data_IF_543240921068
#
_entry.id   IF_543240921068
#
_cell.length_a   1.000
_cell.length_b   1.000
_cell.length_c   1.000
_cell.angle_alpha   90.00
_cell.angle_beta   90.00
_cell.angle_gamma   90.00
#
_symmetry.space_group_name_H-M   'P 1'
#
loop_
_entity.id
_entity.type
_entity.pdbx_description
1 polymer ?
#
# COMPACT_ATOMS: atom_id res chain seq x y z
N UNK A 1 -10.78 -0.47 -27.44
CA UNK A 1 -11.75 -0.64 -26.36
C UNK A 1 -11.12 -0.20 -24.86
N UNK A 2 -11.48 0.76 -24.55
CA UNK A 2 -10.66 1.80 -23.14
C UNK A 2 -11.36 0.83 -22.12
N UNK A 3 -10.91 0.02 -21.69
CA UNK A 3 -11.25 -0.53 -20.54
C UNK A 3 -10.82 0.18 -19.18
N UNK A 4 -11.75 0.82 -18.94
CA UNK A 4 -11.61 1.90 -17.60
C UNK A 4 -11.41 0.67 -16.13
N UNK A 5 -10.37 0.69 -15.94
CA UNK A 5 -10.61 -0.34 -14.84
C UNK A 5 -11.06 0.59 -13.80
N UNK A 6 -11.87 -0.10 -13.13
CA UNK A 6 -12.88 0.53 -11.43
C UNK A 6 -11.51 0.56 -10.57
N UNK A 7 -10.97 1.62 -10.31
CA UNK A 7 -9.92 1.70 -9.31
C UNK A 7 -10.76 1.30 -7.88
N UNK A 8 -10.68 0.36 -7.68
CA UNK A 8 -11.12 0.15 -6.13
C UNK A 8 -10.00 1.01 -5.43
N UNK A 9 -10.96 1.60 -4.26
CA UNK A 9 -9.85 1.92 -3.08
C UNK A 9 -10.07 1.53 -1.50
N UNK A 10 -9.55 1.17 -1.25
CA UNK A 10 -9.44 0.49 0.31
C UNK A 10 -8.66 0.94 1.78
N UNK A 11 -9.27 1.74 2.38
CA UNK A 11 -8.79 2.44 3.50
C UNK A 11 -8.42 1.23 4.28
N UNK A 12 -6.67 1.68 4.51
CA UNK A 12 -5.90 1.16 5.72
C UNK A 12 -5.83 1.83 6.77
N UNK A 13 -6.22 1.01 8.45
CA UNK A 13 -5.57 2.06 9.59
C UNK A 13 -4.54 1.23 9.82
N UNK A 14 -3.57 2.44 10.46
CA UNK A 14 -1.97 1.73 11.07
C UNK A 14 -2.29 2.61 12.62
N UNK A 15 -1.42 2.00 13.19
CA UNK A 15 -1.08 2.31 14.73
C UNK A 15 -0.22 3.94 14.05
N UNK A 16 -0.04 4.71 15.13
CA UNK A 16 0.81 5.85 15.11
C UNK A 16 1.90 5.30 14.94
N UNK A 17 2.59 4.35 15.33
CA UNK A 17 4.26 4.01 15.43
C UNK A 17 4.32 3.81 13.74
N UNK A 18 3.13 2.76 13.16
CA UNK A 18 3.01 2.44 11.85
C UNK A 18 3.14 3.77 11.27
N UNK A 19 1.95 4.24 11.11
CA UNK A 19 2.04 5.70 10.26
C UNK A 19 3.57 6.77 10.52
N UNK A 20 4.03 6.36 11.58
CA UNK A 20 5.23 7.59 11.58
C UNK A 20 6.25 6.95 10.89
N UNK A 21 6.80 5.77 10.98
CA UNK A 21 7.72 4.78 10.35
C UNK A 21 7.14 5.18 8.18
N UNK A 22 6.07 4.74 8.56
CA UNK A 22 5.75 4.62 6.88
C UNK A 22 6.45 6.59 6.21
N UNK A 23 6.04 7.51 7.08
CA UNK A 23 6.19 8.71 6.79
C UNK A 23 7.59 9.22 6.74
N UNK A 24 8.18 8.67 7.35
CA UNK A 24 9.82 8.86 7.44
C UNK A 24 10.04 8.28 6.47
N UNK A 25 9.96 6.68 6.07
CA UNK A 25 10.01 5.88 5.18
C UNK A 25 10.19 6.64 3.53
N UNK A 26 8.65 7.02 3.50
CA UNK A 26 8.48 8.10 2.14
C UNK A 26 9.26 9.30 2.19
N UNK A 27 9.65 9.82 2.93
CA UNK A 27 10.44 11.38 3.35
C UNK A 27 11.87 11.20 2.42
N UNK A 28 12.30 10.23 3.28
CA UNK A 28 13.89 9.76 3.07
C UNK A 28 13.50 9.29 1.53
N UNK A 29 12.94 8.34 0.83
CA UNK A 29 13.00 7.90 -0.22
C UNK A 29 12.26 8.71 -1.59
N UNK A 30 11.50 9.81 -1.14
CA UNK A 30 9.88 10.52 -2.08
C UNK A 30 9.28 9.66 -2.81
N UNK A 31 9.12 7.83 -2.15
CA UNK A 31 8.35 7.43 -2.55
C UNK A 31 7.01 8.02 -1.99
N UNK A 32 5.60 7.96 -2.54
CA UNK A 32 4.32 8.03 -2.64
C UNK A 32 3.92 7.02 -1.57
N UNK A 33 3.53 7.41 -0.44
CA UNK A 33 2.68 6.46 0.37
C UNK A 33 1.89 5.21 -0.35
N UNK A 34 1.19 5.46 -0.97
CA UNK A 34 0.11 4.75 -1.82
C UNK A 34 0.65 3.79 -2.70
N UNK A 35 2.27 3.85 -2.97
CA UNK A 35 2.91 3.31 -3.96
C UNK A 35 4.01 2.23 -3.07
N UNK A 36 4.31 2.61 -1.76
CA UNK A 36 5.00 1.96 -0.79
C UNK A 36 3.85 0.72 -0.62
N UNK A 37 2.63 0.64 0.12
CA UNK A 37 1.86 -0.06 0.87
C UNK A 37 1.19 -0.94 -0.55
N UNK A 38 0.88 -0.49 -1.59
CA UNK A 38 0.61 -1.48 -2.69
C UNK A 38 1.83 -2.48 -2.81
N UNK A 39 3.19 -1.88 -3.00
CA UNK A 39 4.40 -3.01 -3.31
C UNK A 39 4.25 -4.04 -2.04
N UNK A 40 4.00 -3.31 -1.03
CA UNK A 40 4.38 -4.43 0.20
C UNK A 40 2.63 -5.34 0.06
N UNK A 41 1.47 -4.86 0.26
CA UNK A 41 0.64 -5.79 0.06
C UNK A 41 0.50 -6.47 -1.39
N UNK A 42 1.23 -6.28 -2.17
CA UNK A 42 1.51 -7.64 -3.46
C UNK A 42 2.92 -8.49 -3.14
N UNK A 43 4.10 -7.76 -2.51
CA UNK A 43 4.37 -9.27 -1.42
C UNK A 43 4.51 -9.95 -0.75
N UNK A 44 3.57 -9.83 0.33
CA UNK A 44 2.40 -10.73 0.49
C UNK A 44 2.33 -11.91 0.15
N UNK A 45 2.81 -13.12 0.41
CA UNK A 45 2.40 -14.40 0.20
C UNK A 45 1.14 -14.99 -0.11
N UNK A 46 0.06 -14.65 -0.04
CA UNK A 46 -1.08 -15.02 -0.14
C UNK A 46 -1.23 -16.50 -0.23
N UNK A 47 -1.43 -16.91 0.74
CA UNK A 47 -1.53 -18.90 1.15
C UNK A 47 -3.46 -18.82 0.84
N UNK A 48 -3.39 -19.08 -0.09
CA UNK A 48 -5.16 -19.36 -0.35
C UNK A 48 -5.13 -20.88 0.11
N UNK A 49 -6.02 -21.08 1.60
CA UNK A 49 -6.53 -21.62 2.37
C UNK A 49 -7.88 -22.13 1.22
N UNK A 50 -7.92 -22.99 0.65
CA UNK A 50 -9.23 -23.51 0.57
C UNK A 50 -9.94 -24.29 1.01
#
# INVERSE_FOLDING_TARGET
MNKKWAVKRITVNLALNEASKLEKYCDHTGRAATDVIRELIRALQVTRSE
#
